data_IF_622286647039
#
_entry.id   IF_622286647039
#
_cell.length_a   1.000
_cell.length_b   1.000
_cell.length_c   1.000
_cell.angle_alpha   90.00
_cell.angle_beta   90.00
_cell.angle_gamma   90.00
#
_symmetry.space_group_name_H-M   'P 1'
#
loop_
_entity.id
_entity.type
_entity.pdbx_description
1 polymer ?
#
# COMPACT_ATOMS: atom_id res chain seq x y z
N UNK A 1 14.16 -20.77 -4.97
CA UNK A 1 14.16 -20.21 -3.61
C UNK A 1 12.86 -18.80 -4.60
N UNK A 2 12.24 -17.89 -3.89
CA UNK A 2 11.72 -17.05 -4.55
C UNK A 2 12.38 -15.80 -4.19
N UNK A 3 12.96 -14.90 -5.27
CA UNK A 3 13.80 -14.16 -4.72
C UNK A 3 12.86 -12.73 -4.68
N UNK A 4 12.82 -11.87 -3.50
CA UNK A 4 11.85 -11.36 -3.24
C UNK A 4 12.72 -9.76 -3.22
N UNK A 5 11.98 -8.74 -3.74
CA UNK A 5 12.95 -7.39 -4.68
C UNK A 5 12.28 -6.28 -3.37
N UNK A 6 13.40 -5.67 -2.74
CA UNK A 6 12.92 -4.07 -3.02
C UNK A 6 12.57 -3.22 -3.65
N UNK A 7 11.13 -2.49 -3.45
CA UNK A 7 11.74 -1.06 -4.51
C UNK A 7 10.26 -0.28 -4.08
N UNK A 8 10.93 0.88 -4.36
CA UNK A 8 9.57 2.27 -3.91
C UNK A 8 8.61 1.94 -4.75
N UNK A 9 7.25 2.52 -4.06
CA UNK A 9 6.34 2.28 -4.69
C UNK A 9 5.97 3.29 -6.53
N UNK A 10 5.32 2.23 -6.94
CA UNK A 10 4.64 2.88 -8.35
C UNK A 10 3.37 3.31 -8.11
N UNK A 11 3.13 4.16 -9.03
CA UNK A 11 1.68 4.53 -9.39
C UNK A 11 0.38 3.20 -9.24
N UNK A 12 1.43 2.31 -10.51
CA UNK A 12 0.24 0.86 -10.28
C UNK A 12 0.27 0.47 -9.34
N UNK A 13 0.95 0.63 -7.84
CA UNK A 13 0.65 -0.36 -6.89
C UNK A 13 -0.45 0.18 -6.21
N UNK A 14 -1.30 0.80 -6.20
CA UNK A 14 -2.30 2.32 -5.62
C UNK A 14 -3.17 0.81 -5.48
N UNK A 15 -3.74 0.42 -6.48
CA UNK A 15 -4.88 -0.19 -6.41
C UNK A 15 -4.61 -1.88 -5.82
N UNK A 16 -3.73 -2.27 -5.78
CA UNK A 16 -3.22 -3.73 -5.33
C UNK A 16 -3.28 -3.54 -3.92
N UNK A 17 -2.48 -2.87 -3.35
CA UNK A 17 -1.85 -1.59 -1.82
C UNK A 17 -3.00 -1.48 -1.21
N UNK A 18 -3.85 -0.63 -1.66
CA UNK A 18 -4.94 -0.26 -1.27
C UNK A 18 -5.97 -1.65 -0.63
N UNK A 19 -6.03 -2.30 -1.33
CA UNK A 19 -6.67 -3.62 -1.38
C UNK A 19 -6.20 -4.64 -0.32
N UNK A 20 -5.28 -5.00 -0.45
CA UNK A 20 -4.52 -5.65 0.94
C UNK A 20 -4.28 -4.58 2.17
N UNK A 21 -4.17 -3.65 2.23
CA UNK A 21 -4.30 -2.74 3.37
C UNK A 21 -5.83 -2.95 3.95
N UNK A 22 -6.89 -2.51 3.02
CA UNK A 22 -8.17 -2.60 3.35
C UNK A 22 -8.68 -4.31 3.88
N UNK A 23 -8.26 -5.59 3.36
CA UNK A 23 -8.40 -6.18 3.61
C UNK A 23 -7.60 -6.56 5.39
N UNK A 24 -6.63 -6.30 5.47
CA UNK A 24 -5.99 -6.58 6.62
C UNK A 24 -6.73 -5.47 7.88
N UNK A 25 -6.92 -4.53 7.27
CA UNK A 25 -8.14 -3.46 8.23
C UNK A 25 -9.53 -4.11 8.71
N UNK A 26 -9.68 -4.70 7.75
CA UNK A 26 -10.92 -5.50 7.77
C UNK A 26 -10.87 -7.13 8.80
N UNK A 27 -9.53 -7.36 8.82
CA UNK A 27 -9.21 -8.59 9.80
C UNK A 27 -8.95 -8.09 10.72
N UNK A 28 -7.81 -7.12 11.35
CA UNK A 28 -8.28 -6.37 12.40
C UNK A 28 -9.85 -5.75 13.10
N UNK A 29 -10.45 -5.75 12.53
CA UNK A 29 -12.01 -5.36 12.67
C UNK A 29 -11.80 -3.68 12.64
N UNK A 30 -10.52 -3.06 12.40
CA UNK A 30 -10.02 -1.75 12.09
C UNK A 30 -11.36 -0.88 10.54
N UNK A 31 -12.28 -1.96 10.18
CA UNK A 31 -12.64 -1.32 9.32
C UNK A 31 -14.24 -0.14 9.47
N UNK A 32 -13.73 0.35 10.82
CA UNK A 32 -14.38 1.43 11.16
C UNK A 32 -14.29 2.94 11.12
N UNK A 33 -15.01 3.92 10.92
CA UNK A 33 -14.79 5.44 10.43
C UNK A 33 -14.03 6.33 10.95
N UNK A 34 -12.86 6.76 10.77
CA UNK A 34 -11.61 7.33 11.33
C UNK A 34 -10.36 6.85 11.72
N UNK A 35 -10.59 5.70 10.96
CA UNK A 35 -8.89 5.13 10.51
C UNK A 35 -9.10 5.26 9.34
N UNK A 36 -7.31 4.75 8.84
CA UNK A 36 -6.78 4.83 7.80
C UNK A 36 -8.02 3.97 6.53
N UNK A 37 -8.99 2.77 7.04
CA UNK A 37 -9.97 2.56 6.02
C UNK A 37 -10.96 3.21 5.30
N UNK A 38 -10.96 4.30 6.09
CA UNK A 38 -11.68 5.53 5.52
C UNK A 38 -11.01 6.66 4.64
N UNK A 39 -9.81 6.64 5.11
CA UNK A 39 -9.28 7.82 4.17
C UNK A 39 -8.84 7.58 2.61
N UNK A 40 -9.17 8.73 1.94
CA UNK A 40 -9.28 8.69 0.52
C UNK A 40 -7.72 8.91 0.21
N UNK A 41 -6.72 8.97 0.82
CA UNK A 41 -5.21 8.88 0.29
C UNK A 41 -4.63 7.72 -0.05
N UNK A 42 -5.92 6.75 0.92
CA UNK A 42 -5.52 4.57 0.72
C UNK A 42 -5.29 4.01 -0.56
N UNK A 43 -6.60 5.37 -1.50
CA UNK A 43 -6.13 4.93 -3.01
C UNK A 43 -5.04 5.82 -3.83
N UNK A 44 -4.30 6.83 -3.23
CA UNK A 44 -3.40 7.30 -4.01
C UNK A 44 -2.13 7.36 -3.64
N UNK A 45 -1.30 6.04 -2.57
CA UNK A 45 -0.70 6.46 -2.17
C UNK A 45 0.89 6.23 -2.80
N UNK A 46 0.75 6.47 -3.77
CA UNK A 46 1.74 6.57 -4.77
C UNK A 46 2.30 8.25 -4.86
N UNK A 47 1.15 8.63 -4.70
CA UNK A 47 0.86 10.47 -5.05
C UNK A 47 1.35 11.34 -3.47
N UNK A 48 0.64 10.85 -2.67
CA UNK A 48 0.75 10.83 -1.12
C UNK A 48 2.32 10.72 -0.46
N UNK A 49 2.93 9.64 -1.09
CA UNK A 49 4.16 9.63 -0.92
C UNK A 49 5.30 10.44 -1.80
N UNK A 50 4.99 11.31 -2.47
CA UNK A 50 5.66 12.22 -3.20
C UNK A 50 6.04 13.27 -2.41
N UNK A 51 6.20 12.98 -1.06
CA UNK A 51 6.08 14.25 -0.11
C UNK A 51 7.89 14.63 0.33
N UNK A 52 8.54 15.59 0.20
CA UNK A 52 10.00 15.77 0.29
C UNK A 52 10.07 14.96 2.00
N UNK A 53 11.42 14.44 1.58
CA UNK A 53 11.68 13.45 3.13
C UNK A 53 10.54 12.15 3.24
N UNK A 54 9.51 11.37 2.18
CA UNK A 54 9.20 10.14 2.19
C UNK A 54 9.52 9.37 1.40
N UNK A 55 9.68 8.43 1.99
CA UNK A 55 9.80 6.80 1.35
C UNK A 55 8.73 6.08 1.49
N UNK A 56 8.27 5.11 0.62
CA UNK A 56 7.35 4.03 0.82
C UNK A 56 7.94 2.88 -0.19
N UNK A 57 8.28 2.15 0.69
CA UNK A 57 8.82 1.03 -0.08
C UNK A 57 7.91 -0.63 -0.07
N UNK A 58 7.97 -1.10 -1.51
CA UNK A 58 7.24 -2.38 -1.68
C UNK A 58 8.30 -3.84 -1.53
N UNK A 59 7.84 -4.70 -0.60
CA UNK A 59 8.16 -5.97 -1.06
C UNK A 59 7.47 -6.73 -2.13
N UNK A 60 7.98 -6.97 -3.45
CA UNK A 60 7.72 -7.60 -4.14
C UNK A 60 7.95 -8.95 -5.16
N UNK A 61 8.08 -9.52 -5.70
CA UNK A 61 8.31 -10.71 -6.66
C UNK A 61 7.73 -10.72 -7.74
N UNK A 62 8.61 -10.45 -9.43
CA UNK A 62 8.47 -10.32 -10.80
C UNK A 62 7.86 -9.44 -11.03
N UNK A 63 6.65 -9.24 -10.42
CA UNK A 63 5.50 -8.08 -10.78
C UNK A 63 4.71 -8.05 -9.60
N UNK A 64 4.12 -8.61 -9.01
CA UNK A 64 3.38 -8.97 -7.94
C UNK A 64 4.01 -7.89 -6.32
N UNK A 65 3.04 -7.76 -5.85
CA UNK A 65 3.35 -7.01 -4.14
C UNK A 65 3.13 -8.77 -2.99
N UNK A 66 3.82 -8.48 -2.19
CA UNK A 66 4.22 -9.71 -1.39
C UNK A 66 3.21 -9.42 -0.33
#
# INVERSE_FOLDING_TARGET
>A
MPSAVLRTIQQRDNAPLAAIIRQTLISFQANVPGTAFSDPELNALFETFQTPGAWYWIAGERNNIL
#
